data_IF_041657075144
#
_entry.id   IF_041657075144
#
_cell.length_a   1.000
_cell.length_b   1.000
_cell.length_c   1.000
_cell.angle_alpha   90.00
_cell.angle_beta   90.00
_cell.angle_gamma   90.00
#
_symmetry.space_group_name_H-M   'P 1'
#
loop_
_entity.id
_entity.type
_entity.pdbx_description
1 polymer ?
#
# COMPACT_ATOMS: atom_id res chain seq x y z
N UNK A 1 -0.89 19.74 -3.06
CA UNK A 1 -0.61 18.89 -2.19
C UNK A 1 1.02 18.11 -2.06
N UNK A 2 1.62 17.40 -1.29
CA UNK A 2 2.87 17.08 -1.56
C UNK A 2 2.11 15.48 -2.13
N UNK A 3 3.18 15.21 -2.77
CA UNK A 3 2.79 14.11 -3.42
C UNK A 3 3.54 12.38 -2.95
N UNK A 4 2.92 11.46 -2.37
CA UNK A 4 4.48 10.58 -1.75
C UNK A 4 5.42 10.50 -2.65
N UNK A 5 6.68 9.81 -2.28
CA UNK A 5 7.73 9.17 -2.92
C UNK A 5 7.05 7.70 -2.55
N UNK A 6 7.73 7.23 -3.49
CA UNK A 6 7.37 5.12 -3.33
C UNK A 6 8.72 4.33 -3.72
N UNK A 7 8.63 3.02 -3.82
CA UNK A 7 9.94 2.52 -3.77
C UNK A 7 10.41 2.35 -4.97
N UNK A 8 9.99 2.98 -5.96
CA UNK A 8 10.66 3.33 -7.33
C UNK A 8 11.74 4.63 -7.35
N UNK A 9 11.67 5.50 -6.23
CA UNK A 9 12.12 6.48 -6.03
C UNK A 9 13.25 6.58 -5.12
N UNK A 10 13.87 4.81 -4.84
CA UNK A 10 14.72 4.54 -4.00
C UNK A 10 15.01 5.27 -2.94
N UNK A 11 14.27 5.22 -2.10
CA UNK A 11 13.80 6.22 -0.97
C UNK A 11 15.17 5.99 0.57
N UNK A 12 16.04 4.92 0.34
CA UNK A 12 17.08 5.02 0.91
C UNK A 12 17.15 4.55 2.73
N UNK A 13 18.06 4.22 3.61
CA UNK A 13 18.15 3.39 4.33
C UNK A 13 17.70 4.04 5.96
N UNK A 14 16.89 5.08 5.64
CA UNK A 14 15.96 5.60 6.18
C UNK A 14 14.77 5.83 6.96
N UNK A 15 14.17 4.22 6.17
CA UNK A 15 12.40 4.43 6.32
C UNK A 15 12.17 3.01 7.31
N UNK A 16 13.14 3.06 8.02
CA UNK A 16 13.01 1.64 8.58
C UNK A 16 11.66 1.95 9.90
N UNK A 17 11.09 1.24 10.22
CA UNK A 17 9.42 1.71 11.23
C UNK A 17 10.32 2.08 12.58
N UNK A 18 10.16 3.15 13.43
CA UNK A 18 10.25 3.08 14.83
C UNK A 18 9.39 2.60 15.06
N UNK A 19 8.17 2.34 15.25
CA UNK A 19 6.47 1.77 15.44
C UNK A 19 5.39 2.03 14.21
N UNK A 20 4.76 0.74 13.77
CA UNK A 20 4.06 0.05 13.15
C UNK A 20 2.78 0.06 13.84
N UNK A 21 1.81 0.58 12.80
CA UNK A 21 0.23 0.15 13.08
C UNK A 21 -0.21 -0.67 12.00
N UNK A 22 -0.76 -1.98 12.10
CA UNK A 22 -1.30 -2.90 11.28
C UNK A 22 -2.52 -1.62 10.11
N UNK A 23 -2.85 -1.61 8.97
CA UNK A 23 -3.69 -1.15 8.35
C UNK A 23 -4.48 -1.85 7.49
N UNK A 24 -4.20 -2.73 6.90
CA UNK A 24 -4.95 -3.92 6.53
C UNK A 24 -4.15 -5.36 5.79
N UNK A 25 -4.79 -6.23 5.67
CA UNK A 25 -4.03 -7.75 5.06
C UNK A 25 -5.18 -8.34 4.30
N UNK A 26 -3.97 -8.61 3.12
CA UNK A 26 -5.42 -9.23 1.77
C UNK A 26 -4.16 -10.14 1.54
N UNK A 27 -4.73 -11.53 0.84
CA UNK A 27 -4.35 -12.29 -0.26
C UNK A 27 -4.36 -11.73 -1.78
N UNK A 28 -2.86 -11.55 -2.46
CA UNK A 28 -2.63 -11.18 -3.43
C UNK A 28 -1.93 -12.64 -4.60
N UNK A 29 -3.17 -12.59 -5.52
CA UNK A 29 -2.78 -13.62 -6.69
C UNK A 29 -2.14 -13.23 -7.55
N UNK A 30 -0.30 -13.42 -7.54
CA UNK A 30 0.59 -13.00 -8.33
C UNK A 30 0.69 -14.38 -9.40
N UNK A 31 -0.43 -14.86 -10.27
CA UNK A 31 -0.66 -16.12 -11.31
C UNK A 31 -0.62 -17.23 -10.45
N UNK A 32 -0.41 -18.58 -11.63
CA UNK A 32 -0.54 -19.42 -11.20
C UNK A 32 0.06 -19.61 -10.18
N UNK A 33 -0.12 -20.15 -9.18
CA UNK A 33 0.36 -21.34 -7.75
C UNK A 33 0.98 -19.98 -6.73
N UNK A 34 1.22 -18.88 -7.46
CA UNK A 34 1.26 -17.41 -6.43
C UNK A 34 0.51 -17.16 -5.69
N UNK A 35 0.42 -17.28 -4.59
CA UNK A 35 -0.64 -16.76 -3.75
C UNK A 35 0.12 -16.02 -2.98
N UNK A 36 -0.09 -15.16 -2.16
CA UNK A 36 0.40 -13.73 -1.45
C UNK A 36 0.35 -13.18 -0.16
N UNK A 37 0.52 -13.36 0.72
CA UNK A 37 -0.26 -13.30 2.22
C UNK A 37 0.21 -11.66 2.69
N UNK A 38 -0.54 -10.63 2.50
CA UNK A 38 0.25 -9.08 2.51
C UNK A 38 -0.09 -8.78 3.85
N UNK A 39 0.79 -8.28 4.66
CA UNK A 39 -0.14 -7.20 5.40
C UNK A 39 0.95 -5.85 5.39
N UNK A 40 -0.21 -4.61 5.17
CA UNK A 40 0.28 -3.53 5.37
C UNK A 40 0.62 -2.87 6.46
N UNK A 41 1.29 -1.91 7.16
CA UNK A 41 1.65 -0.44 7.93
C UNK A 41 1.93 0.31 7.70
N UNK A 42 1.67 1.01 8.83
CA UNK A 42 2.05 2.74 8.74
C UNK A 42 2.12 3.34 9.83
N UNK A 43 3.39 4.02 9.71
CA UNK A 43 3.54 4.84 10.85
C UNK A 43 5.01 5.94 10.77
N UNK A 44 5.72 6.17 11.78
CA UNK A 44 6.84 6.94 11.46
C UNK A 44 7.82 6.03 11.46
N UNK A 45 8.86 6.60 10.53
CA UNK A 45 10.52 6.67 10.22
C UNK A 45 11.47 6.46 11.67
N UNK A 46 12.23 5.67 11.80
CA UNK A 46 13.17 5.75 12.64
C UNK A 46 14.08 7.06 12.65
N UNK A 47 13.97 7.69 11.51
CA UNK A 47 15.00 8.92 11.69
C UNK A 47 13.98 9.80 11.99
N UNK A 48 12.61 9.49 12.20
CA UNK A 48 11.90 10.83 12.20
C UNK A 48 11.24 11.64 11.25
N UNK A 49 11.52 11.57 10.46
CA UNK A 49 11.32 12.26 8.85
C UNK A 49 10.50 12.43 8.59
N UNK A 50 10.12 11.11 8.13
CA UNK A 50 8.59 10.47 7.01
C UNK A 50 7.93 9.73 8.15
N UNK A 51 6.48 9.72 7.37
CA UNK A 51 5.62 8.87 7.77
C UNK A 51 5.13 7.95 6.45
N UNK A 52 5.00 6.56 6.61
CA UNK A 52 5.87 5.29 5.77
C UNK A 52 3.87 4.33 5.72
N UNK A 53 4.14 3.82 5.18
CA UNK A 53 3.61 2.88 4.48
C UNK A 53 4.58 1.92 4.14
N UNK A 54 4.50 0.73 4.93
CA UNK A 54 5.23 -0.58 4.82
C UNK A 54 4.75 -1.47 4.24
N UNK A 55 5.23 -2.53 3.54
CA UNK A 55 4.33 -3.93 3.57
C UNK A 55 5.40 -5.04 4.03
N UNK A 56 4.68 -6.42 4.48
CA UNK A 56 4.99 -7.41 5.17
C UNK A 56 4.30 -8.89 3.81
N UNK A 57 5.09 -9.23 3.61
CA UNK A 57 4.55 -10.78 2.51
C UNK A 57 5.07 -12.08 2.68
N UNK A 58 4.25 -12.89 3.14
CA UNK A 58 4.73 -14.03 3.70
C UNK A 58 5.90 -15.09 2.08
N UNK A 59 5.99 -14.66 1.34
CA UNK A 59 6.83 -14.79 0.69
C UNK A 59 8.43 -14.18 -0.08
N UNK A 60 8.12 -13.06 0.36
CA UNK A 60 9.20 -11.90 0.00
C UNK A 60 10.49 -11.85 0.99
N UNK A 61 9.81 -11.61 2.29
CA UNK A 61 10.74 -10.77 3.37
C UNK A 61 10.29 -11.04 4.53
N UNK A 62 10.81 -11.55 5.94
CA UNK A 62 10.34 -11.32 6.98
C UNK A 62 10.33 -10.10 7.74
N UNK A 63 10.56 -8.90 6.81
CA UNK A 63 10.86 -7.91 7.73
C UNK A 63 9.92 -6.50 6.61
N UNK A 64 8.99 -6.00 7.44
CA UNK A 64 8.83 -5.00 6.72
C UNK A 64 9.60 -3.80 5.65
N UNK A 65 8.61 -3.40 4.79
CA UNK A 65 9.39 -2.91 3.61
C UNK A 65 8.71 -2.21 2.83
N UNK A 66 9.59 -0.69 2.71
CA UNK A 66 8.72 0.76 2.60
C UNK A 66 8.57 0.69 1.36
N UNK A 67 6.94 1.06 1.60
CA UNK A 67 6.48 1.02 -0.09
C UNK A 67 5.88 2.42 -0.67
N UNK A 68 5.42 3.22 0.48
CA UNK A 68 5.38 4.57 0.03
C UNK A 68 5.88 5.50 1.18
N UNK A 69 5.91 6.65 1.12
CA UNK A 69 6.41 7.61 2.31
C UNK A 69 6.27 9.59 1.60
N UNK A 70 6.23 10.30 2.55
CA UNK A 70 5.85 11.12 3.01
C UNK A 70 6.86 11.96 4.41
N UNK A 71 7.35 13.19 3.59
CA UNK A 71 7.60 14.45 5.22
C UNK A 71 6.88 13.85 6.01
N UNK A 72 7.14 13.78 7.49
CA UNK A 72 6.24 13.94 8.37
C UNK A 72 5.72 15.14 8.73
N UNK A 73 4.30 14.38 9.31
CA UNK A 73 3.45 16.05 9.60
C UNK A 73 2.69 16.49 8.33
N UNK A 74 2.67 16.14 6.68
CA UNK A 74 1.91 16.72 5.87
C UNK A 74 1.24 16.49 6.48
N UNK A 75 0.75 15.19 6.39
CA UNK A 75 -1.14 14.45 6.43
C UNK A 75 -0.90 13.97 8.08
N UNK A 76 -2.44 13.31 8.46
CA UNK A 76 -2.55 12.66 9.75
C UNK A 76 -3.60 11.92 9.43
N UNK A 77 -3.65 10.46 10.23
CA UNK A 77 -4.73 10.04 10.21
C UNK A 77 -5.62 9.16 9.18
N UNK A 78 -6.61 8.61 8.56
CA UNK A 78 -7.16 8.78 7.40
C UNK A 78 -6.44 9.15 6.04
N UNK A 79 -6.34 9.93 6.09
CA UNK A 79 -6.27 11.11 5.05
C UNK A 79 -4.71 11.01 4.24
N UNK A 80 -3.67 10.24 5.40
CA UNK A 80 -2.45 9.94 5.27
C UNK A 80 -2.63 8.45 4.97
N UNK A 81 -2.98 7.43 5.86
CA UNK A 81 -2.82 6.29 5.28
C UNK A 81 -3.59 6.16 3.20
N UNK A 82 -4.46 6.69 3.26
CA UNK A 82 -5.29 7.36 1.64
C UNK A 82 -4.38 7.26 0.71
N UNK A 83 -3.74 8.63 1.22
CA UNK A 83 -2.61 9.07 0.40
C UNK A 83 -1.81 8.26 -0.18
N UNK A 84 -0.57 7.45 0.71
CA UNK A 84 -0.34 6.31 0.59
C UNK A 84 -0.25 5.35 0.17
N UNK A 85 -1.46 5.04 0.50
CA UNK A 85 -2.36 3.62 0.13
C UNK A 85 -2.58 4.33 -2.13
N UNK A 86 -3.12 4.92 -2.08
CA UNK A 86 -3.30 5.73 -3.38
C UNK A 86 -2.00 5.63 -4.19
N UNK A 87 -0.67 6.24 -3.82
CA UNK A 87 0.40 6.04 -4.12
C UNK A 87 1.19 4.95 -4.91
N UNK A 88 1.10 3.82 -3.82
CA UNK A 88 1.53 2.82 -3.45
C UNK A 88 0.75 1.68 -4.65
N UNK A 89 -0.64 1.83 -4.83
CA UNK A 89 -1.47 1.12 -5.39
C UNK A 89 -1.39 1.79 -7.16
N UNK A 90 -1.64 2.84 -7.09
CA UNK A 90 -1.35 3.34 -8.49
C UNK A 90 0.16 2.75 -9.57
N UNK A 91 1.37 2.49 -8.47
CA UNK A 91 2.22 1.99 -8.85
C UNK A 91 2.36 0.69 -8.88
N UNK A 92 1.92 0.34 -8.83
CA UNK A 92 1.55 -1.46 -8.87
C UNK A 92 0.43 -1.49 -10.25
N UNK A 93 -0.19 -0.85 -10.27
CA UNK A 93 -1.45 -0.58 -11.68
C UNK A 93 -0.13 0.09 -12.65
N UNK A 94 0.64 0.91 -12.89
CA UNK A 94 0.77 1.54 -14.11
C UNK A 94 3.08 1.49 -13.81
N UNK A 95 3.08 1.65 -12.94
CA UNK A 95 4.61 1.46 -13.07
C UNK A 95 4.71 -0.50 -13.19
N UNK A 96 3.80 -1.06 -12.32
CA UNK A 96 4.24 -2.93 -12.35
C UNK A 96 3.37 -3.45 -13.69
N UNK A 97 2.13 -2.48 -14.54
CA UNK A 97 1.24 -3.22 -15.40
C UNK A 97 0.34 -4.00 -14.79
N UNK A 98 0.21 -4.41 -13.07
CA UNK A 98 -0.52 -5.18 -12.35
C UNK A 98 -2.13 -4.62 -12.83
N UNK A 99 -2.68 -6.05 -13.33
CA UNK A 99 -4.35 -5.42 -13.86
C UNK A 99 -5.20 -6.23 -13.28
N UNK A 100 -4.79 -7.53 -12.16
CA UNK A 100 -5.20 -8.72 -11.94
C UNK A 100 -5.94 -7.58 -10.57
N UNK A 101 -6.40 -7.09 -9.93
CA UNK A 101 -6.92 -6.30 -9.29
C UNK A 101 -8.05 -7.13 -7.79
N UNK A 102 -9.64 -7.84 -9.24
CA UNK A 102 -9.65 -8.70 -8.50
C UNK A 102 -9.37 -9.80 -7.90
N UNK A 103 -8.10 -10.11 -7.87
CA UNK A 103 -7.36 -11.09 -7.05
C UNK A 103 -7.11 -10.88 -5.88
N UNK A 104 -7.22 -9.62 -5.36
CA UNK A 104 -6.75 -9.11 -4.03
C UNK A 104 -8.57 -9.71 -2.53
N UNK A 105 -7.93 -10.67 -2.35
CA UNK A 105 -8.61 -10.97 -0.96
C UNK A 105 -8.68 -10.04 -0.15
N UNK A 106 -9.28 -9.14 0.20
CA UNK A 106 -9.07 -8.40 1.27
C UNK A 106 -9.59 -9.40 2.90
N UNK A 107 -8.89 -8.92 3.78
CA UNK A 107 -9.09 -10.08 4.82
C UNK A 107 -9.70 -9.34 6.30
N UNK A 108 -10.84 -9.56 6.80
CA UNK A 108 -11.27 -8.43 7.88
C UNK A 108 -10.40 -8.73 9.38
N UNK A 109 -9.86 -7.81 9.66
CA UNK A 109 -9.22 -7.96 11.14
C UNK A 109 -9.38 -7.06 11.90
N UNK A 110 -10.37 -7.11 13.03
CA UNK A 110 -10.35 -6.12 14.09
C UNK A 110 -9.22 -5.40 14.47
N UNK A 111 -8.42 -5.91 14.41
CA UNK A 111 -6.59 -4.98 14.69
C UNK A 111 -6.41 -4.12 13.62
N UNK A 112 -6.58 -4.30 12.22
CA UNK A 112 -6.73 -3.38 11.23
C UNK A 112 -7.02 -1.76 11.92
N UNK A 113 -6.68 -0.89 11.40
CA UNK A 113 -6.96 0.40 11.92
C UNK A 113 -7.48 1.09 10.64
N UNK A 114 -8.16 0.39 9.24
CA UNK A 114 -8.87 0.76 8.64
C UNK A 114 -10.18 -0.05 8.41
N UNK A 115 -11.19 -0.28 7.86
CA UNK A 115 -12.25 -1.01 7.28
C UNK A 115 -11.98 -1.14 5.80
N UNK A 116 -12.21 -2.68 5.93
CA UNK A 116 -12.57 -3.23 4.53
C UNK A 116 -13.11 -2.47 3.33
N UNK A 117 -14.03 -1.70 3.85
CA UNK A 117 -14.85 -0.81 2.80
C UNK A 117 -14.00 0.44 2.34
N UNK A 118 -13.35 1.08 2.91
CA UNK A 118 -12.37 1.90 2.66
C UNK A 118 -11.02 1.74 1.85
N UNK A 119 -10.35 0.09 1.93
CA UNK A 119 -9.58 -0.22 1.38
C UNK A 119 -10.02 -0.56 0.15
N UNK A 120 -11.64 -1.55 -0.07
CA UNK A 120 -12.16 -1.11 -1.31
C UNK A 120 -12.47 -0.18 -2.15
N UNK A 121 -12.40 1.17 -1.28
CA UNK A 121 -12.69 2.03 -1.93
C UNK A 121 -11.37 2.44 -3.02
N UNK A 122 -9.99 2.18 -2.29
CA UNK A 122 -8.63 2.75 -2.83
C UNK A 122 -8.72 2.04 -4.30
N UNK A 123 -8.64 0.13 -3.70
CA UNK A 123 -8.87 -0.49 -4.82
C UNK A 123 -9.52 0.30 -6.46
N UNK A 124 -10.76 0.66 -5.71
CA UNK A 124 -12.07 1.22 -7.09
C UNK A 124 -11.39 2.82 -7.43
N UNK A 125 -10.50 3.42 -6.91
CA UNK A 125 -10.34 4.58 -7.36
C UNK A 125 -8.93 4.27 -8.29
N UNK A 126 -8.05 2.94 -7.94
CA UNK A 126 -7.05 2.91 -9.37
C UNK A 126 -7.46 1.96 -10.00
N UNK A 127 -8.58 1.30 -10.01
CA UNK A 127 -9.20 0.68 -10.86
C UNK A 127 -10.62 0.94 -11.05
N UNK A 128 -11.03 2.04 -11.88
CA UNK A 128 -12.64 2.30 -11.62
C UNK A 128 -13.32 1.22 -12.68
N UNK A 129 -14.25 0.61 -12.74
CA UNK A 129 -14.90 -0.30 -12.84
C UNK A 129 -15.16 0.71 -14.80
N UNK A 130 -15.23 0.39 -15.74
CA UNK A 130 -15.46 0.94 -16.80
C UNK A 130 -13.96 1.06 -17.56
N UNK A 131 -13.18 0.77 -17.25
CA UNK A 131 -12.04 1.67 -17.62
C UNK A 131 -10.96 1.04 -18.82
N UNK A 132 -11.46 -0.55 -19.13
CA UNK A 132 -11.04 -1.07 -20.17
C UNK A 132 -12.12 -0.70 -21.14
N UNK A 133 -12.66 -0.11 -21.61
CA UNK A 133 -14.02 0.37 -22.50
C UNK A 133 -13.31 1.16 -23.34
N UNK A 134 -12.74 1.49 -23.40
CA UNK A 134 -11.83 3.00 -24.60
C UNK A 134 -10.41 2.51 -24.76
N UNK A 135 -10.68 1.18 -25.46
CA UNK A 135 -9.73 1.17 -27.15
C UNK A 135 -9.51 0.00 -27.74
N UNK A 136 -11.13 -0.53 -27.95
CA UNK A 136 -11.75 -0.88 -29.00
C UNK A 136 -12.32 -0.81 -30.28
#
# INVERSE_FOLDING_TARGET
MVEPCTYHDDGGDELEPESKQLVCQYYLEAGIENTEFTSQYIGPSVCGGFDVLWEESDLTEEIPVAVAWLPRGQMDGFELWQSLALAYWNVKKVGEMWDNYECIEIVDNPAAVIEVEAFRAVLAAVWPAGADEEDA
#
